data_IF_014134731197
#
_entry.id   IF_014134731197
#
_cell.length_a   1.000
_cell.length_b   1.000
_cell.length_c   1.000
_cell.angle_alpha   90.00
_cell.angle_beta   90.00
_cell.angle_gamma   90.00
#
_symmetry.space_group_name_H-M   'P 1'
#
loop_
_entity.id
_entity.type
_entity.pdbx_description
1 polymer ?
#
# COMPACT_ATOMS: atom_id res chain seq x y z
N UNK A 1 75.06 43.44 26.19
CA UNK A 1 73.47 42.50 26.43
C UNK A 1 72.53 43.20 27.00
N UNK A 2 71.52 43.48 26.56
CA UNK A 2 70.23 43.85 27.21
C UNK A 2 68.72 43.76 26.14
N UNK A 3 67.94 42.85 26.77
CA UNK A 3 67.10 42.15 26.17
C UNK A 3 65.45 42.92 26.07
N UNK A 4 65.10 43.34 24.44
CA UNK A 4 64.12 43.68 23.78
C UNK A 4 62.72 42.48 24.42
N UNK A 5 61.98 43.45 25.06
CA UNK A 5 60.50 42.70 25.37
C UNK A 5 59.46 42.66 24.18
N UNK A 6 59.15 41.61 23.56
CA UNK A 6 58.06 41.63 22.88
C UNK A 6 57.21 40.88 23.49
N UNK A 7 56.05 42.54 24.06
CA UNK A 7 55.02 41.37 24.35
C UNK A 7 53.71 40.96 22.68
N UNK A 8 53.66 39.75 22.74
CA UNK A 8 52.66 38.64 22.50
C UNK A 8 51.44 38.84 23.03
N UNK A 9 50.48 39.86 21.97
CA UNK A 9 49.67 40.03 21.95
C UNK A 9 48.56 38.97 20.92
N UNK A 10 47.90 37.86 21.97
CA UNK A 10 47.36 36.45 21.83
C UNK A 10 45.71 36.91 21.06
N UNK A 11 45.50 37.22 20.26
CA UNK A 11 44.62 37.35 19.31
C UNK A 11 43.21 36.05 19.19
N UNK A 12 42.68 35.78 20.42
CA UNK A 12 41.98 34.61 20.58
C UNK A 12 40.69 34.84 19.33
N UNK A 13 41.00 34.53 18.39
CA UNK A 13 40.08 34.67 17.31
C UNK A 13 39.04 33.05 17.78
N UNK A 14 37.85 33.77 18.18
CA UNK A 14 36.50 33.02 18.33
C UNK A 14 36.28 32.88 16.67
N UNK A 15 36.49 31.28 17.06
CA UNK A 15 36.06 30.70 15.52
C UNK A 15 34.26 30.07 15.49
N UNK A 16 33.02 31.53 15.40
CA UNK A 16 32.01 31.03 15.18
C UNK A 16 32.11 30.35 14.47
N UNK A 17 31.88 29.04 14.85
CA UNK A 17 31.24 27.74 14.23
C UNK A 17 29.57 28.03 13.84
N UNK A 18 29.31 28.96 12.94
CA UNK A 18 28.09 28.88 12.35
C UNK A 18 27.28 27.80 11.73
N UNK A 19 26.27 27.16 12.99
CA UNK A 19 26.01 25.48 12.20
C UNK A 19 25.02 25.91 10.87
N UNK A 20 25.05 25.23 10.42
CA UNK A 20 24.35 25.39 8.66
C UNK A 20 22.84 25.39 8.85
N UNK A 21 22.09 26.54 9.00
CA UNK A 21 20.82 26.72 8.92
C UNK A 21 20.14 25.96 8.01
N UNK A 22 19.31 25.51 8.63
CA UNK A 22 18.53 23.75 8.12
C UNK A 22 17.70 25.03 7.30
N UNK A 23 17.34 25.94 6.19
CA UNK A 23 16.59 26.80 5.49
C UNK A 23 16.63 25.66 4.24
N UNK A 24 15.87 24.52 4.54
CA UNK A 24 15.19 23.93 2.86
C UNK A 24 14.67 22.95 3.52
N UNK A 25 13.59 22.82 4.24
CA UNK A 25 12.85 21.63 4.84
C UNK A 25 10.86 21.96 3.87
N UNK A 26 11.11 22.29 2.66
CA UNK A 26 9.50 22.44 2.58
C UNK A 26 9.45 20.82 2.27
N UNK A 27 8.22 21.21 3.01
CA UNK A 27 7.71 19.76 3.46
C UNK A 27 8.00 18.40 2.53
N UNK A 28 8.71 17.61 2.44
CA UNK A 28 9.26 16.55 1.94
C UNK A 28 8.07 15.72 1.02
N UNK A 29 6.98 15.69 1.93
CA UNK A 29 5.80 15.06 1.45
C UNK A 29 4.81 15.90 0.53
N UNK A 30 5.09 16.88 0.51
CA UNK A 30 4.08 17.90 -0.69
C UNK A 30 5.41 18.11 -1.96
N UNK A 31 5.85 17.90 -1.98
CA UNK A 31 7.04 17.54 -2.82
C UNK A 31 6.96 16.30 -3.69
N UNK A 32 6.82 15.34 -2.82
CA UNK A 32 6.87 13.87 -3.38
C UNK A 32 5.18 13.38 -3.35
N UNK A 33 4.43 14.44 -3.40
CA UNK A 33 2.68 14.22 -3.26
C UNK A 33 2.69 13.76 -4.97
N UNK A 34 0.93 12.50 -4.46
CA UNK A 34 0.67 12.12 -5.71
C UNK A 34 1.93 10.81 -6.25
N UNK A 35 3.45 10.61 -6.08
CA UNK A 35 4.52 10.07 -6.63
C UNK A 35 3.78 8.47 -5.90
N UNK A 36 4.62 7.45 -6.45
CA UNK A 36 4.70 6.50 -5.92
C UNK A 36 6.37 6.32 -6.14
N UNK A 37 6.72 5.85 -4.55
CA UNK A 37 7.84 5.84 -3.97
C UNK A 37 8.07 4.41 -4.30
N UNK A 38 9.95 4.40 -4.37
CA UNK A 38 10.40 2.82 -4.24
C UNK A 38 11.62 2.70 -3.24
N UNK A 39 11.87 2.20 -2.09
CA UNK A 39 12.42 1.89 -1.76
C UNK A 39 13.44 1.46 -1.96
N UNK A 40 14.83 2.24 -1.94
CA UNK A 40 16.02 1.41 -2.44
C UNK A 40 17.44 0.49 -1.89
N UNK A 41 17.22 0.81 -0.62
CA UNK A 41 17.96 0.77 0.01
C UNK A 41 17.46 -0.47 0.90
N UNK A 42 16.40 -1.09 0.62
CA UNK A 42 15.74 -2.24 1.38
C UNK A 42 15.15 -3.55 0.57
N UNK A 43 14.28 -3.82 0.76
CA UNK A 43 13.36 -5.08 0.05
C UNK A 43 12.75 -4.35 -1.34
N UNK A 44 12.89 -2.93 -1.48
CA UNK A 44 12.33 -2.68 -2.75
C UNK A 44 11.09 -2.34 -2.73
N UNK A 45 10.31 -1.97 -1.42
CA UNK A 45 8.69 -1.48 -0.95
C UNK A 45 8.24 -0.42 -1.43
N UNK A 46 7.24 -0.25 -2.67
CA UNK A 46 6.47 0.43 -3.13
C UNK A 46 5.71 1.27 -2.03
N UNK A 47 5.29 2.91 -2.04
CA UNK A 47 4.68 3.34 -1.48
C UNK A 47 4.42 4.62 -2.24
N UNK A 48 2.67 4.75 -1.97
CA UNK A 48 1.83 5.99 -2.37
C UNK A 48 1.93 7.48 -1.53
N UNK A 49 2.30 8.49 -1.90
CA UNK A 49 2.15 9.96 -1.58
C UNK A 49 1.26 10.06 -1.60
N UNK A 50 -0.15 10.10 -0.51
CA UNK A 50 -1.48 10.79 -1.27
C UNK A 50 -1.44 12.30 -1.21
N UNK A 51 -2.21 12.71 -1.72
CA UNK A 51 -2.53 13.93 -2.43
C UNK A 51 -3.32 15.22 -1.41
N UNK A 52 -4.04 14.03 -0.86
CA UNK A 52 -5.18 15.11 -0.32
C UNK A 52 -4.39 15.40 1.45
N UNK A 53 -3.64 14.58 2.58
CA UNK A 53 -3.00 14.18 3.32
C UNK A 53 -1.46 14.53 3.45
N UNK A 54 -0.88 14.35 2.48
CA UNK A 54 0.49 13.97 2.17
C UNK A 54 0.52 13.03 2.98
N UNK A 55 0.22 12.00 2.87
CA UNK A 55 1.17 10.76 3.69
C UNK A 55 1.18 9.41 3.40
N UNK A 56 1.93 8.87 3.52
CA UNK A 56 2.87 8.08 2.69
C UNK A 56 2.02 6.09 3.29
N UNK A 57 1.21 5.94 1.64
CA UNK A 57 0.30 4.68 1.89
C UNK A 57 1.54 3.60 1.38
N UNK A 58 1.10 2.13 1.88
CA UNK A 58 2.42 1.18 1.62
C UNK A 58 1.38 0.41 0.58
N UNK A 59 2.36 -0.07 -0.46
CA UNK A 59 1.87 -0.42 -1.95
C UNK A 59 2.71 -1.93 -2.04
N UNK A 60 3.71 -2.85 -1.01
CA UNK A 60 4.08 -3.56 -1.47
C UNK A 60 3.50 -5.30 -2.22
N UNK A 61 2.32 -5.06 -1.26
CA UNK A 61 1.70 -6.02 -1.64
C UNK A 61 0.51 -5.91 -3.02
N UNK A 62 -0.29 -6.67 -3.78
CA UNK A 62 -1.08 -6.84 -4.81
C UNK A 62 -2.29 -5.91 -3.59
N UNK A 63 -2.89 -6.74 -2.53
CA UNK A 63 -3.56 -6.23 -1.68
C UNK A 63 -3.63 -4.49 -1.49
N UNK A 64 -2.75 -4.68 -0.74
CA UNK A 64 -2.30 -3.36 -0.26
C UNK A 64 -2.45 -2.22 -1.19
N UNK A 65 -1.98 -2.25 -2.33
CA UNK A 65 -2.17 -1.61 -3.53
C UNK A 65 -3.46 -1.27 -3.96
N UNK A 66 -4.28 -2.82 -3.88
CA UNK A 66 -5.84 -2.64 -4.35
C UNK A 66 -6.57 -1.51 -3.07
N UNK A 67 -6.50 -1.67 -2.05
CA UNK A 67 -6.91 -0.74 -0.98
C UNK A 67 -6.40 0.63 -0.77
N UNK A 68 -5.30 0.92 -1.56
CA UNK A 68 -4.97 2.08 -1.32
C UNK A 68 -5.85 2.88 -2.83
N UNK A 69 -6.49 2.06 -3.83
CA UNK A 69 -6.62 2.29 -5.32
C UNK A 69 -8.24 3.07 -4.48
N UNK A 70 -9.22 1.74 -4.07
CA UNK A 70 -10.15 1.53 -3.72
C UNK A 70 -10.64 3.28 -2.80
N UNK A 71 -9.95 2.72 -1.69
CA UNK A 71 -10.21 3.95 -0.43
C UNK A 71 -9.74 5.34 -0.36
N UNK A 72 -8.65 5.50 -1.02
CA UNK A 72 -8.37 6.71 -2.02
C UNK A 72 -8.72 7.34 -2.77
N UNK A 73 -9.08 6.15 -3.94
CA UNK A 73 -9.45 6.62 -5.49
C UNK A 73 -10.37 7.77 -5.41
N UNK A 74 -10.51 8.88 -6.23
CA UNK A 74 -11.97 9.96 -6.22
C UNK A 74 -12.44 9.29 -7.48
N UNK A 75 -13.74 9.34 -7.42
CA UNK A 75 -14.65 8.91 -8.65
C UNK A 75 -14.35 9.74 -9.67
N UNK A 76 -14.86 9.65 -10.91
CA UNK A 76 -14.57 10.11 -12.24
C UNK A 76 -15.38 9.89 -13.15
N UNK A 77 -16.35 10.20 -14.25
CA UNK A 77 -16.65 10.18 -15.12
C UNK A 77 -16.18 9.97 -16.60
N UNK A 78 -16.48 8.90 -17.45
CA UNK A 78 -15.71 8.93 -18.67
C UNK A 78 -15.45 10.02 -19.11
N UNK A 79 -16.02 11.05 -19.40
CA UNK A 79 -16.02 11.99 -20.38
C UNK A 79 -14.95 12.95 -19.53
N UNK A 80 -14.57 13.20 -17.83
CA UNK A 80 -13.67 14.07 -17.40
C UNK A 80 -12.28 12.94 -17.37
N UNK A 81 -11.90 11.47 -17.49
CA UNK A 81 -11.40 10.54 -17.39
C UNK A 81 -10.20 10.76 -19.25
N UNK A 82 -11.27 10.60 -19.83
CA UNK A 82 -11.02 11.05 -21.42
C UNK A 82 -9.92 11.97 -21.59
N UNK A 83 -9.82 13.26 -20.69
CA UNK A 83 -8.99 14.27 -20.92
C UNK A 83 -7.83 13.61 -20.38
N UNK A 84 -7.51 13.27 -20.27
CA UNK A 84 -5.83 12.36 -19.94
C UNK A 84 -5.58 11.51 -20.87
N UNK A 85 -4.29 11.75 -21.05
CA UNK A 85 -3.47 11.39 -22.26
C UNK A 85 -3.65 9.75 -21.70
N UNK A 86 -3.04 8.53 -22.24
CA UNK A 86 -3.48 7.65 -21.95
C UNK A 86 -1.59 6.85 -22.24
N UNK A 87 -1.33 5.81 -20.94
CA UNK A 87 0.03 5.52 -20.58
C UNK A 87 0.19 4.09 -20.68
N UNK A 88 0.88 3.48 -21.80
CA UNK A 88 0.77 2.15 -22.28
C UNK A 88 2.22 1.83 -21.58
N UNK A 89 1.88 0.59 -20.59
CA UNK A 89 3.01 -0.08 -20.00
C UNK A 89 2.80 -1.95 -20.74
N UNK A 90 3.43 -2.38 -20.66
CA UNK A 90 3.47 -3.88 -20.91
C UNK A 90 2.95 -4.59 -19.78
N UNK A 91 1.62 -5.35 -20.30
CA UNK A 91 0.81 -6.23 -19.10
C UNK A 91 1.13 -7.59 -19.36
N UNK A 92 1.63 -8.64 -18.38
CA UNK A 92 1.11 -9.46 -18.30
C UNK A 92 0.00 -10.44 -18.65
N UNK A 93 -0.56 -10.08 -19.87
CA UNK A 93 -1.69 -10.52 -20.12
C UNK A 93 -1.85 -11.24 -21.27
N UNK A 94 -3.16 -11.47 -22.09
CA UNK A 94 -3.48 -12.17 -23.65
C UNK A 94 -3.92 -10.63 -24.40
N UNK A 95 -3.35 -10.93 -25.40
CA UNK A 95 -3.37 -9.77 -26.38
C UNK A 95 -3.80 -10.87 -27.61
N UNK A 96 -5.48 -11.21 -28.06
CA UNK A 96 -5.82 -11.97 -28.78
C UNK A 96 -5.96 -11.50 -30.27
N UNK A 97 -5.75 -10.30 -30.75
CA UNK A 97 -6.19 -9.78 -32.15
C UNK A 97 -4.95 -9.27 -32.67
N UNK A 98 -3.46 -9.20 -31.80
CA UNK A 98 -2.35 -8.94 -31.62
C UNK A 98 -2.20 -7.48 -32.19
N UNK A 99 -2.74 -6.45 -31.53
CA UNK A 99 -2.86 -5.42 -32.26
C UNK A 99 -1.84 -4.45 -31.26
N UNK A 100 -1.41 -5.02 -30.03
CA UNK A 100 -0.25 -4.39 -29.00
C UNK A 100 -1.37 -3.98 -27.69
N UNK A 101 -2.36 -4.18 -27.72
CA UNK A 101 -2.92 -4.11 -26.35
C UNK A 101 -3.55 -5.46 -25.78
N UNK A 102 -3.36 -5.49 -24.55
CA UNK A 102 -3.70 -6.45 -23.63
C UNK A 102 -5.14 -6.66 -23.88
N UNK A 103 -5.61 -7.86 -23.68
CA UNK A 103 -7.50 -7.77 -23.72
C UNK A 103 -8.29 -7.18 -22.55
N UNK A 104 -7.67 -7.16 -21.40
CA UNK A 104 -7.86 -6.11 -19.81
C UNK A 104 -7.90 -4.70 -19.92
N UNK A 105 -7.01 -4.61 -20.77
CA UNK A 105 -6.65 -2.97 -21.13
C UNK A 105 -7.34 -2.42 -21.96
N UNK A 106 -8.29 -3.18 -23.16
CA UNK A 106 -8.74 -2.98 -24.21
C UNK A 106 -9.96 -2.92 -23.82
N UNK A 107 -10.42 -3.82 -23.05
CA UNK A 107 -11.96 -3.56 -22.19
C UNK A 107 -12.01 -2.88 -20.98
N UNK A 108 -10.75 -1.81 -20.68
CA UNK A 108 -10.90 -0.61 -19.43
C UNK A 108 -11.16 0.81 -20.77
N UNK A 109 -10.43 1.05 -21.68
CA UNK A 109 -10.60 1.59 -22.88
C UNK A 109 -11.66 1.35 -23.54
N UNK A 110 -12.62 0.38 -23.69
CA UNK A 110 -14.01 0.17 -24.57
C UNK A 110 -13.75 -0.47 -25.89
N UNK A 111 -12.07 -0.68 -26.15
CA UNK A 111 -12.05 -1.31 -27.79
C UNK A 111 -12.22 -3.18 -27.17
N UNK A 112 -12.69 -3.27 -28.97
CA UNK A 112 -12.72 -4.68 -28.83
C UNK A 112 -11.58 -5.50 -28.97
N UNK A 113 -11.31 -6.59 -27.88
CA UNK A 113 -10.40 -7.45 -27.67
C UNK A 113 -9.83 -8.43 -29.25
N UNK A 114 -10.75 -8.92 -29.57
CA UNK A 114 -10.75 -9.99 -31.05
C UNK A 114 -11.28 -8.81 -32.26
N UNK A 115 -10.92 -7.29 -32.18
CA UNK A 115 -10.77 -6.65 -33.48
C UNK A 115 -9.65 -5.87 -32.98
N UNK A 116 -8.36 -5.78 -34.19
CA UNK A 116 -7.64 -4.94 -33.91
C UNK A 116 -7.73 -3.31 -34.19
N UNK A 117 -8.94 -3.03 -34.36
CA UNK A 117 -9.18 -2.13 -35.23
C UNK A 117 -10.62 -1.50 -35.09
N UNK A 118 -10.99 -0.97 -33.38
CA UNK A 118 -12.43 -0.89 -33.39
C UNK A 118 -13.51 -0.37 -34.28
N UNK A 119 -13.18 0.47 -34.61
CA UNK A 119 -13.85 1.93 -35.27
C UNK A 119 -13.87 1.34 -36.67
N UNK A 120 -13.31 0.63 -37.12
CA UNK A 120 -13.19 0.41 -38.77
C UNK A 120 -12.68 1.28 -39.50
N UNK A 121 -11.34 2.10 -38.99
CA UNK A 121 -10.84 3.31 -39.68
C UNK A 121 -10.39 3.08 -40.56
N UNK A 122 -9.14 1.77 -40.55
CA UNK A 122 -7.90 1.03 -40.81
C UNK A 122 -6.91 1.66 -39.98
N UNK A 123 -7.07 2.06 -38.40
CA UNK A 123 -5.89 1.86 -38.28
C UNK A 123 -6.31 1.35 -36.28
N UNK A 124 -4.94 0.81 -36.37
CA UNK A 124 -5.36 -0.40 -35.16
C UNK A 124 -5.21 0.53 -33.69
N UNK A 125 -6.12 -0.27 -32.77
CA UNK A 125 -6.35 0.59 -31.59
C UNK A 125 -5.12 0.81 -31.00
N UNK A 126 -4.36 -0.08 -30.75
CA UNK A 126 -2.71 0.33 -30.16
C UNK A 126 -2.14 1.18 -30.86
N UNK A 127 -2.12 1.16 -32.13
CA UNK A 127 -1.60 2.39 -32.75
C UNK A 127 -2.17 3.72 -32.43
N UNK A 128 -3.40 3.96 -32.52
CA UNK A 128 -3.90 4.83 -32.18
C UNK A 128 -3.62 5.47 -31.18
N UNK A 129 -4.18 4.70 -30.22
CA UNK A 129 -3.66 4.97 -28.31
C UNK A 129 -2.26 5.61 -28.23
N UNK A 130 -1.00 4.70 -28.89
CA UNK A 130 0.25 5.51 -28.77
C UNK A 130 0.50 6.61 -29.66
N UNK A 131 -0.62 6.85 -30.32
CA UNK A 131 -0.28 8.23 -31.42
C UNK A 131 -1.41 9.10 -31.08
N UNK A 132 -2.27 9.48 -29.66
CA UNK A 132 -3.29 10.34 -29.01
C UNK A 132 -4.38 10.45 -30.05
N UNK A 133 -4.55 9.19 -30.41
CA UNK A 133 -6.16 9.58 -31.72
C UNK A 133 -6.86 8.17 -30.97
N UNK A 134 -8.43 9.05 -30.88
CA UNK A 134 -9.23 7.68 -30.31
C UNK A 134 -9.76 6.34 -31.29
N UNK A 135 -9.76 5.72 -30.76
CA UNK A 135 -9.68 4.19 -31.03
C UNK A 135 -11.59 3.76 -31.21
N UNK A 136 -12.63 4.66 -30.68
CA UNK A 136 -13.97 4.46 -30.53
C UNK A 136 -14.76 5.51 -31.43
N UNK A 137 -13.73 5.52 -32.27
CA UNK A 137 -14.44 6.87 -33.19
C UNK A 137 -13.09 7.80 -34.00
N UNK A 138 -13.32 8.65 -34.55
CA UNK A 138 -12.77 9.84 -35.32
C UNK A 138 -11.67 10.41 -34.52
N UNK A 139 -10.77 10.61 -34.49
CA UNK A 139 -9.66 12.13 -34.70
C UNK A 139 -9.30 11.95 -33.27
N UNK A 140 -8.34 12.78 -32.74
CA UNK A 140 -7.57 12.61 -31.61
C UNK A 140 -8.49 12.71 -30.25
N UNK A 141 -7.71 11.53 -29.12
CA UNK A 141 -8.52 11.75 -28.28
C UNK A 141 -8.57 13.45 -27.25
N UNK A 142 -9.55 13.86 -26.59
CA UNK A 142 -10.10 14.61 -26.26
C UNK A 142 -8.84 15.44 -24.92
N UNK A 143 -7.90 15.36 -24.63
CA UNK A 143 -6.94 15.18 -24.18
C UNK A 143 -6.71 17.05 -23.73
N UNK A 144 -6.83 17.80 -22.25
CA UNK A 144 -6.70 18.50 -22.00
C UNK A 144 -5.62 18.72 -20.60
N UNK A 145 -4.58 19.36 -20.92
CA UNK A 145 -3.50 19.26 -19.91
C UNK A 145 -3.19 20.02 -19.11
N UNK A 146 -4.25 21.30 -18.89
CA UNK A 146 -5.15 22.29 -17.61
C UNK A 146 -5.19 20.97 -16.70
N UNK A 147 -6.10 20.42 -17.33
CA UNK A 147 -6.91 19.46 -16.51
C UNK A 147 -6.23 18.58 -16.01
N UNK A 148 -5.10 17.30 -16.56
CA UNK A 148 -4.12 16.75 -15.94
C UNK A 148 -3.17 17.46 -15.27
N UNK A 149 -2.62 18.80 -15.01
CA UNK A 149 -2.04 19.28 -14.43
C UNK A 149 -2.62 19.39 -13.00
N UNK A 150 -4.00 19.64 -12.88
CA UNK A 150 -4.73 20.00 -11.54
C UNK A 150 -4.96 18.57 -10.95
N UNK A 151 -4.87 17.27 -11.58
CA UNK A 151 -5.15 15.79 -10.91
C UNK A 151 -3.83 15.05 -11.04
N UNK A 152 -2.93 15.57 -11.28
CA UNK A 152 -0.95 14.81 -10.87
C UNK A 152 -1.37 13.94 -9.71
N UNK A 153 -0.94 13.16 -10.17
CA UNK A 153 -0.48 11.59 -8.70
C UNK A 153 -2.18 11.73 -8.26
N UNK A 154 -3.39 12.07 -8.56
CA UNK A 154 -4.51 10.83 -8.15
C UNK A 154 -4.33 9.70 -8.73
N UNK A 155 -5.21 9.17 -7.80
CA UNK A 155 -5.97 7.82 -8.24
C UNK A 155 -7.28 7.93 -8.51
N UNK A 156 -8.13 7.73 -9.56
CA UNK A 156 -9.21 7.79 -10.06
C UNK A 156 -10.18 6.10 -9.83
N UNK A 157 -11.10 6.32 -9.46
CA UNK A 157 -12.27 5.24 -9.90
C UNK A 157 -13.32 5.79 -10.83
N UNK A 158 -13.27 4.55 -12.00
CA UNK A 158 -14.14 5.19 -12.87
C UNK A 158 -15.46 4.45 -12.85
N UNK A 159 -16.17 5.84 -12.52
CA UNK A 159 -18.19 5.43 -11.68
C UNK A 159 -18.85 4.98 -12.89
N UNK A 160 -18.82 5.15 -14.22
CA UNK A 160 -19.79 5.21 -14.80
C UNK A 160 -19.31 3.81 -16.03
N UNK A 161 -18.35 2.63 -15.80
CA UNK A 161 -18.16 1.34 -16.08
C UNK A 161 -18.13 0.72 -14.88
N UNK A 162 -17.26 -0.46 -15.21
CA UNK A 162 -16.42 -1.49 -14.00
C UNK A 162 -16.10 -1.16 -12.88
N UNK A 163 -15.73 -0.02 -12.88
CA UNK A 163 -15.12 0.80 -11.28
C UNK A 163 -13.62 0.97 -11.71
N UNK A 164 -12.99 0.76 -12.86
CA UNK A 164 -11.71 0.85 -13.24
C UNK A 164 -10.68 1.98 -12.35
N UNK A 165 -9.57 1.33 -12.27
CA UNK A 165 -8.54 2.78 -11.15
C UNK A 165 -8.09 2.90 -12.13
N UNK A 166 -7.45 3.79 -11.93
CA UNK A 166 -6.17 4.68 -12.90
C UNK A 166 -5.56 5.99 -12.08
N UNK A 167 -4.46 5.89 -12.68
CA UNK A 167 -3.21 6.54 -11.92
C UNK A 167 -2.96 7.64 -12.97
N UNK A 168 -2.59 9.01 -12.32
CA UNK A 168 -2.32 9.79 -13.06
C UNK A 168 -0.85 10.30 -12.81
N UNK A 169 0.34 9.85 -13.38
CA UNK A 169 1.13 9.74 -13.45
C UNK A 169 1.54 11.48 -13.43
N UNK A 170 2.53 11.81 -12.05
CA UNK A 170 2.80 13.35 -12.34
C UNK A 170 4.25 13.59 -13.10
N UNK A 171 4.63 12.53 -13.73
CA UNK A 171 6.01 12.36 -14.38
C UNK A 171 5.59 12.50 -15.90
N UNK A 172 4.70 12.23 -16.53
CA UNK A 172 3.94 12.22 -18.06
C UNK A 172 2.34 12.68 -18.00
N UNK A 173 2.14 13.33 -17.09
CA UNK A 173 0.68 13.56 -16.97
C UNK A 173 -0.35 12.50 -17.71
N UNK A 174 -0.06 11.31 -17.61
CA UNK A 174 -0.66 10.32 -18.47
C UNK A 174 -1.69 9.39 -17.54
N UNK A 175 -2.35 9.16 -17.47
CA UNK A 175 -3.40 8.27 -16.89
C UNK A 175 -2.87 6.66 -17.49
N UNK A 176 -2.95 5.43 -15.94
CA UNK A 176 -2.16 4.46 -16.22
C UNK A 176 -3.15 3.57 -15.72
N UNK A 177 -3.83 2.43 -16.11
CA UNK A 177 -4.77 1.47 -15.79
C UNK A 177 -4.30 1.05 -15.04
N UNK A 178 -4.72 0.86 -13.80
CA UNK A 178 -4.25 -0.33 -12.57
C UNK A 178 -4.78 -1.39 -12.52
N UNK A 179 -5.54 -1.67 -13.79
CA UNK A 179 -5.74 -2.91 -13.40
C UNK A 179 -6.06 -4.39 -12.32
N UNK A 180 -5.48 -5.33 -12.37
CA UNK A 180 -5.43 -6.31 -11.35
C UNK A 180 -4.49 -5.85 -10.58
N UNK A 181 -5.12 -6.04 -9.19
CA UNK A 181 -3.52 -5.95 -8.25
C UNK A 181 -2.12 -5.98 -8.52
N UNK A 182 -2.25 -7.28 -9.33
CA UNK A 182 -0.09 -7.44 -9.77
C UNK A 182 -0.05 -6.79 -11.07
N UNK A 183 -0.93 -5.96 -11.69
CA UNK A 183 -0.81 -5.06 -12.48
C UNK A 183 -0.41 -3.77 -12.23
N UNK A 184 -1.00 -3.34 -10.98
CA UNK A 184 -0.40 -2.07 -10.10
C UNK A 184 0.50 -2.42 -9.68
N UNK A 185 0.60 -3.55 -9.18
CA UNK A 185 2.05 -3.35 -8.82
C UNK A 185 3.02 -3.42 -9.44
N UNK A 186 3.00 -3.79 -11.00
CA UNK A 186 4.15 -3.52 -11.78
C UNK A 186 3.99 -2.29 -12.56
N UNK A 187 2.99 -1.62 -12.71
CA UNK A 187 2.91 -0.09 -13.00
C UNK A 187 3.46 0.19 -12.09
N UNK A 188 3.03 0.31 -10.80
CA UNK A 188 3.64 1.19 -9.73
C UNK A 188 5.13 0.98 -9.47
N UNK A 189 5.95 -0.10 -9.46
CA UNK A 189 7.24 -0.49 -9.58
C UNK A 189 7.92 0.39 -10.86
N UNK A 190 7.69 0.26 -12.31
CA UNK A 190 7.65 1.03 -13.36
C UNK A 190 8.05 2.61 -13.58
N UNK A 191 6.77 2.99 -12.43
CA UNK A 191 6.58 4.74 -12.40
C UNK A 191 7.06 5.38 -11.17
N UNK A 192 7.75 4.27 -10.21
CA UNK A 192 8.06 4.56 -9.21
C UNK A 192 9.54 5.63 -9.30
N UNK A 193 9.55 6.55 -8.19
CA UNK A 193 10.78 7.18 -8.00
C UNK A 193 11.32 6.36 -6.80
N UNK A 194 12.74 6.14 -7.28
CA UNK A 194 13.50 5.89 -6.11
C UNK A 194 13.70 7.04 -4.85
N UNK A 195 13.67 6.22 -3.45
CA UNK A 195 14.02 7.02 -2.33
C UNK A 195 14.82 6.34 -1.37
N UNK A 196 15.09 6.94 -0.69
CA UNK A 196 16.50 6.67 0.69
C UNK A 196 15.49 6.06 1.77
N UNK A 197 16.04 5.51 2.64
CA UNK A 197 15.06 5.60 3.76
C UNK A 197 15.10 6.62 4.70
N UNK A 198 16.13 6.86 4.70
CA UNK A 198 15.98 8.45 5.35
C UNK A 198 15.28 10.06 5.24
N UNK A 199 14.96 9.90 3.78
CA UNK A 199 14.14 10.40 3.21
C UNK A 199 12.60 9.95 3.54
N UNK A 200 12.12 8.75 3.22
CA UNK A 200 11.15 7.68 3.59
C UNK A 200 10.53 8.23 4.94
N UNK A 201 11.59 7.98 5.73
CA UNK A 201 11.25 8.32 6.88
C UNK A 201 10.15 9.54 7.47
N UNK A 202 10.87 10.18 6.96
CA UNK A 202 10.39 11.95 7.15
C UNK A 202 9.24 11.97 6.59
N UNK A 203 8.43 11.26 6.07
CA UNK A 203 7.15 11.43 5.50
C UNK A 203 6.19 10.30 6.00
N UNK A 204 5.14 11.12 7.09
CA UNK A 204 4.04 10.78 8.14
C UNK A 204 3.39 9.27 7.07
N UNK A 205 3.46 8.14 7.39
CA UNK A 205 2.48 7.07 6.98
C UNK A 205 1.73 7.34 7.35
N UNK A 206 0.82 7.04 6.30
CA UNK A 206 -1.04 6.87 6.26
C UNK A 206 -1.32 5.13 6.43
N UNK A 207 -2.33 5.42 7.40
CA UNK A 207 -2.76 3.72 7.30
C UNK A 207 -4.15 4.08 6.73
N UNK A 208 -4.60 3.46 5.90
CA UNK A 208 -6.16 3.09 5.60
C UNK A 208 -6.62 2.24 6.91
N UNK A 209 -7.61 3.50 7.73
CA UNK A 209 -8.59 3.11 9.29
C UNK A 209 -9.50 2.72 8.14
N UNK A 210 -9.48 0.94 8.31
CA UNK A 210 -10.82 0.23 8.33
C UNK A 210 -12.11 1.32 9.30
N UNK A 211 -12.81 1.94 9.19
CA UNK A 211 -13.27 2.55 9.80
C UNK A 211 -13.38 2.80 11.69
N UNK A 212 -12.55 3.33 11.73
CA UNK A 212 -12.92 3.23 13.30
C UNK A 212 -14.32 3.89 13.41
N UNK A 213 -15.40 3.68 12.85
CA UNK A 213 -17.02 3.46 14.01
C UNK A 213 -17.32 2.61 13.75
N UNK A 214 -17.08 1.01 13.78
CA UNK A 214 -17.90 0.01 14.50
C UNK A 214 -16.20 -0.95 14.66
N UNK A 215 -16.54 -1.28 15.91
CA UNK A 215 -15.20 -2.37 16.71
C UNK A 215 -15.64 -3.46 15.85
N UNK A 216 -14.79 -4.27 15.18
CA UNK A 216 -14.60 -5.55 14.44
C UNK A 216 -16.07 -6.54 14.60
N UNK A 217 -16.76 -6.10 13.42
CA UNK A 217 -18.09 -7.02 13.91
C UNK A 217 -18.08 -8.30 14.09
N UNK A 218 -17.29 -9.40 13.52
CA UNK A 218 -16.12 -10.60 13.88
C UNK A 218 -15.62 -10.52 15.20
N UNK A 219 -15.26 -9.78 16.09
CA UNK A 219 -14.41 -9.78 17.57
C UNK A 219 -15.81 -9.14 18.52
N UNK A 220 -16.93 -9.68 18.33
CA UNK A 220 -17.99 -9.30 19.23
C UNK A 220 -18.38 -10.22 20.16
N UNK A 221 -17.35 -11.31 20.76
CA UNK A 221 -17.65 -12.08 21.64
C UNK A 221 -16.13 -13.00 21.74
N UNK A 222 -16.53 -13.00 23.58
CA UNK A 222 -15.35 -14.11 24.24
C UNK A 222 -16.35 -15.57 24.74
N UNK A 223 -17.36 -16.15 24.24
CA UNK A 223 -18.02 -16.63 24.67
C UNK A 223 -18.08 -18.15 24.44
N UNK A 224 -17.29 -18.28 23.34
CA UNK A 224 -16.66 -19.30 22.54
C UNK A 224 -14.84 -19.33 22.67
N UNK A 225 -14.33 -20.82 22.69
CA UNK A 225 -12.93 -20.42 22.66
C UNK A 225 -12.59 -20.42 21.34
N UNK A 226 -13.31 -20.74 20.41
CA UNK A 226 -12.87 -20.23 18.70
C UNK A 226 -13.15 -19.32 18.30
N UNK A 227 -14.31 -18.76 18.81
CA UNK A 227 -14.73 -17.13 18.59
C UNK A 227 -13.63 -15.81 19.74
N UNK A 228 -13.31 -16.74 20.19
CA UNK A 228 -12.24 -15.65 20.85
C UNK A 228 -10.73 -16.04 19.94
N UNK A 229 -10.47 -17.16 19.59
CA UNK A 229 -8.86 -17.30 18.57
C UNK A 229 -9.46 -16.68 17.31
N UNK A 230 -10.41 -16.10 16.85
CA UNK A 230 -10.77 -15.74 15.27
C UNK A 230 -10.60 -14.31 15.18
N UNK A 231 -11.37 -13.61 16.73
CA UNK A 231 -11.64 -12.40 16.79
C UNK A 231 -10.16 -12.00 17.18
N UNK A 232 -9.44 -12.61 17.89
CA UNK A 232 -8.08 -12.03 18.37
C UNK A 232 -7.19 -12.06 17.25
N UNK A 233 -7.37 -13.18 15.93
CA UNK A 233 -6.55 -13.33 14.41
C UNK A 233 -7.02 -12.55 13.25
N UNK A 234 -8.45 -11.65 13.79
CA UNK A 234 -8.68 -10.50 13.13
C UNK A 234 -8.91 -9.50 13.48
N UNK A 235 -8.37 -8.87 14.89
CA UNK A 235 -7.88 -7.63 15.28
C UNK A 235 -6.77 -7.39 15.04
N UNK A 236 -5.78 -8.40 15.46
CA UNK A 236 -4.45 -8.52 14.95
C UNK A 236 -4.32 -8.04 13.31
N UNK A 237 -5.15 -8.82 12.26
CA UNK A 237 -5.24 -8.43 10.79
C UNK A 237 -5.36 -7.20 10.54
N UNK A 238 -6.31 -6.38 11.69
CA UNK A 238 -6.88 -5.06 11.40
C UNK A 238 -5.75 -4.44 12.08
N UNK A 239 -4.66 -4.67 12.59
CA UNK A 239 -3.95 -4.09 13.40
C UNK A 239 -4.08 -3.18 14.19
N UNK A 240 -5.23 -3.51 14.96
CA UNK A 240 -5.93 -3.06 16.37
C UNK A 240 -5.43 -2.91 17.29
N UNK A 241 -4.15 -2.51 18.23
CA UNK A 241 -3.85 -3.02 18.99
C UNK A 241 -4.44 -3.24 20.53
N UNK A 242 -5.53 -2.19 20.75
CA UNK A 242 -6.50 -2.42 22.22
C UNK A 242 -7.39 -3.38 21.62
N UNK A 243 -7.44 -4.05 20.56
CA UNK A 243 -8.76 -4.84 20.08
C UNK A 243 -8.12 -5.86 20.62
N UNK A 244 -7.14 -5.91 19.62
CA UNK A 244 -6.13 -7.89 19.94
C UNK A 244 -5.65 -8.27 21.28
N UNK A 245 -4.91 -6.91 22.01
CA UNK A 245 -4.69 -7.45 23.55
C UNK A 245 -5.78 -7.43 24.39
N UNK A 246 -7.28 -7.18 23.95
CA UNK A 246 -8.22 -7.44 24.68
C UNK A 246 -8.51 -8.82 24.46
N UNK A 247 -8.33 -9.83 23.61
CA UNK A 247 -8.31 -11.24 23.66
C UNK A 247 -7.15 -12.21 24.22
N UNK A 248 -6.50 -11.52 25.07
CA UNK A 248 -5.45 -12.34 25.29
C UNK A 248 -5.52 -12.15 27.07
N UNK A 249 -5.01 -13.12 27.46
CA UNK A 249 -4.60 -12.75 29.20
C UNK A 249 -4.11 -11.42 29.64
N UNK A 250 -4.42 -11.06 30.74
CA UNK A 250 -3.63 -10.34 31.73
C UNK A 250 -2.07 -10.41 31.01
N UNK A 251 -1.94 -11.54 31.72
CA UNK A 251 -0.53 -11.56 31.10
C UNK A 251 0.26 -11.54 30.08
N UNK A 252 -0.29 -11.54 29.12
CA UNK A 252 0.03 -12.00 27.96
C UNK A 252 -0.22 -10.47 26.92
N UNK A 253 -0.46 -9.83 27.62
CA UNK A 253 -0.97 -8.14 26.77
C UNK A 253 -0.16 -7.44 26.77
N UNK A 254 1.44 -7.27 27.38
CA UNK A 254 2.55 -6.78 27.35
C UNK A 254 3.00 -7.43 26.13
N UNK A 255 3.45 -8.66 26.11
CA UNK A 255 3.77 -9.69 24.72
C UNK A 255 3.17 -9.23 23.62
N UNK A 256 1.77 -9.00 23.69
CA UNK A 256 1.18 -8.94 22.22
C UNK A 256 1.17 -7.25 21.71
N UNK A 257 1.33 -6.52 22.64
CA UNK A 257 1.50 -4.69 22.78
C UNK A 257 2.66 -4.63 21.88
N UNK A 258 3.74 -5.82 22.42
CA UNK A 258 5.57 -5.81 21.32
C UNK A 258 5.22 -6.12 20.41
N UNK A 259 4.68 -7.37 20.42
CA UNK A 259 4.60 -7.88 18.88
C UNK A 259 3.79 -7.28 17.78
N UNK A 260 2.47 -6.55 18.29
CA UNK A 260 1.66 -5.39 17.54
C UNK A 260 2.86 -4.29 16.89
N UNK A 261 3.53 -4.11 17.64
CA UNK A 261 4.55 -2.46 17.48
C UNK A 261 5.79 -3.24 16.96
N UNK A 262 5.95 -4.15 17.33
CA UNK A 262 7.29 -4.88 16.21
C UNK A 262 7.18 -5.14 14.99
N UNK A 263 5.82 -5.99 14.62
CA UNK A 263 5.15 -6.65 13.46
C UNK A 263 4.52 -5.82 12.37
N UNK A 264 5.35 -5.55 11.55
CA UNK A 264 4.53 -4.32 10.66
C UNK A 264 3.08 -5.32 9.45
N UNK A 265 2.68 -4.82 8.75
CA UNK A 265 0.67 -5.18 8.46
C UNK A 265 1.44 -6.93 7.76
N UNK A 266 2.28 -7.19 7.06
CA UNK A 266 2.79 -8.14 6.86
C UNK A 266 2.57 -9.04 7.90
N UNK A 267 3.50 -9.00 8.70
CA UNK A 267 3.51 -9.54 9.89
C UNK A 267 2.44 -9.98 10.63
N UNK A 268 1.52 -9.09 10.66
CA UNK A 268 0.31 -9.12 11.47
C UNK A 268 -0.74 -10.04 10.46
N UNK A 269 -0.74 -9.93 9.48
CA UNK A 269 -1.34 -10.52 8.33
C UNK A 269 -1.02 -11.96 8.43
N UNK A 270 0.31 -11.97 8.08
CA UNK A 270 0.61 -13.33 8.52
C UNK A 270 0.30 -14.16 9.86
N UNK A 271 0.41 -13.37 10.46
CA UNK A 271 -0.15 -13.77 12.10
C UNK A 271 -1.79 -14.43 12.39
N UNK A 272 -2.32 -13.47 11.91
CA UNK A 272 -3.39 -13.66 11.82
C UNK A 272 -4.29 -14.62 11.29
N UNK A 273 -3.59 -15.10 9.63
CA UNK A 273 -3.92 -16.32 8.49
C UNK A 273 -3.68 -17.59 9.48
N UNK A 274 -2.22 -17.90 9.98
CA UNK A 274 -2.16 -18.52 10.76
C UNK A 274 -2.66 -19.09 11.96
N UNK A 275 -3.23 -18.30 12.18
CA UNK A 275 -4.18 -18.50 13.55
C UNK A 275 -5.23 -18.79 13.18
N UNK A 276 -6.00 -17.79 11.83
CA UNK A 276 -7.67 -18.75 11.62
C UNK A 276 -7.28 -20.26 10.84
N UNK A 277 -5.89 -20.53 10.27
CA UNK A 277 -5.46 -22.01 9.84
C UNK A 277 -5.29 -22.96 10.93
N UNK A 278 -6.06 -22.63 12.22
CA UNK A 278 -5.72 -23.29 13.37
C UNK A 278 -6.78 -24.52 13.56
N UNK A 279 -6.70 -25.62 13.65
CA UNK A 279 -7.95 -26.48 14.12
C UNK A 279 -7.98 -27.28 15.47
N UNK A 280 -9.13 -27.43 16.08
CA UNK A 280 -9.17 -28.09 17.62
C UNK A 280 -8.76 -28.87 17.52
N UNK A 281 -7.39 -29.33 18.20
CA UNK A 281 -6.60 -30.42 18.64
C UNK A 281 -6.88 -31.21 19.94
N UNK A 282 -7.34 -30.35 20.87
CA UNK A 282 -7.58 -30.37 21.96
C UNK A 282 -8.31 -29.67 23.26
N UNK A 283 -9.28 -30.51 24.02
CA UNK A 283 -10.74 -29.66 24.72
C UNK A 283 -10.65 -30.23 26.19
N UNK A 284 -10.77 -29.49 26.97
CA UNK A 284 -11.27 -29.82 28.10
C UNK A 284 -12.18 -28.85 28.44
N UNK A 285 -12.87 -28.70 29.63
CA UNK A 285 -14.00 -27.31 30.09
C UNK A 285 -13.05 -26.31 30.29
N UNK A 286 -12.04 -25.74 30.29
CA UNK A 286 -11.31 -24.96 31.35
C UNK A 286 -9.89 -24.22 29.99
N UNK A 287 -9.93 -24.90 29.20
CA UNK A 287 -8.92 -24.88 28.32
C UNK A 287 -9.49 -25.55 26.65
N UNK A 288 -8.98 -24.79 25.74
CA UNK A 288 -9.08 -25.41 24.43
C UNK A 288 -7.57 -25.41 23.84
N UNK A 289 -6.95 -26.48 22.81
CA UNK A 289 -5.76 -26.13 21.87
C UNK A 289 -6.44 -25.97 20.36
N UNK A 290 -5.61 -24.98 19.79
CA UNK A 290 -5.68 -25.08 18.25
C UNK A 290 -4.42 -25.23 17.95
N UNK A 291 -4.61 -26.13 16.91
CA UNK A 291 -2.83 -26.36 16.16
C UNK A 291 -3.00 -26.43 14.60
N UNK A 292 -2.04 -25.56 14.31
CA UNK A 292 -1.46 -25.38 12.81
C UNK A 292 -0.22 -25.42 12.04
N UNK A 293 0.14 -26.23 10.81
CA UNK A 293 1.49 -26.58 10.83
C UNK A 293 2.11 -25.30 9.26
N UNK A 294 3.11 -24.87 10.23
CA UNK A 294 3.43 -23.96 9.22
C UNK A 294 4.82 -23.88 8.91
N UNK A 295 5.18 -24.21 7.54
CA UNK A 295 6.40 -24.68 6.36
C UNK A 295 7.45 -23.50 6.64
N UNK A 296 8.79 -23.60 7.13
CA UNK A 296 9.84 -22.94 7.07
C UNK A 296 10.39 -23.48 5.91
N UNK A 297 10.70 -22.49 4.74
CA UNK A 297 11.11 -23.32 3.18
C UNK A 297 13.18 -22.97 3.39
N UNK A 298 13.76 -22.22 4.20
CA UNK A 298 14.82 -22.19 4.53
C UNK A 298 15.46 -23.62 5.52
N UNK A 299 14.37 -24.36 5.89
CA UNK A 299 14.92 -25.57 7.27
C UNK A 299 14.33 -26.34 5.94
N UNK A 300 13.53 -26.93 5.01
CA UNK A 300 12.32 -27.60 5.00
C UNK A 300 11.70 -28.74 6.13
N UNK A 301 11.23 -27.97 6.65
CA UNK A 301 10.66 -29.07 8.06
C UNK A 301 9.17 -27.90 8.34
N UNK A 302 8.14 -28.59 8.68
CA UNK A 302 6.98 -28.57 9.29
C UNK A 302 7.37 -27.54 11.31
N UNK A 303 6.43 -26.98 10.95
CA UNK A 303 6.82 -26.20 12.76
C UNK A 303 5.14 -26.52 13.12
N UNK A 304 4.71 -27.69 13.85
CA UNK A 304 3.38 -27.32 14.82
C UNK A 304 3.11 -26.02 15.18
N UNK A 305 2.20 -24.96 15.38
CA UNK A 305 2.16 -23.84 16.51
C UNK A 305 0.67 -24.26 16.84
N UNK A 306 1.03 -23.85 18.58
CA UNK A 306 -0.47 -24.12 19.15
C UNK A 306 -1.00 -22.86 19.74
N UNK A 307 -2.11 -22.89 19.72
CA UNK A 307 -2.94 -21.89 20.45
C UNK A 307 -3.76 -21.96 21.45
N UNK A 308 -3.49 -21.54 22.93
CA UNK A 308 -4.11 -22.27 23.63
C UNK A 308 -5.39 -21.42 24.34
N UNK A 309 -6.27 -21.29 24.33
CA UNK A 309 -7.10 -20.39 25.09
C UNK A 309 -8.20 -21.17 26.05
N UNK A 310 -7.75 -20.11 26.77
CA UNK A 310 -8.42 -20.44 28.18
C UNK A 310 -9.61 -20.02 29.38
N UNK A 311 -10.78 -20.21 29.59
CA UNK A 311 -11.90 -19.66 30.13
C UNK A 311 -11.36 -19.15 31.75
N UNK A 312 -11.89 -18.01 31.74
CA UNK A 312 -11.59 -17.00 32.45
C UNK A 312 -12.65 -17.18 33.44
N UNK A 313 -12.70 -16.39 34.99
CA UNK A 313 -13.67 -16.79 35.82
C UNK A 313 -14.76 -16.44 35.75
N UNK A 314 -14.88 -14.81 34.71
CA UNK A 314 -16.01 -14.46 34.13
C UNK A 314 -16.74 -15.18 33.32
N UNK A 315 -16.36 -16.00 32.68
CA UNK A 315 -16.94 -17.25 31.80
C UNK A 315 -16.39 -16.73 30.20
N UNK A 316 -15.52 -15.85 29.88
CA UNK A 316 -14.89 -15.43 28.81
C UNK A 316 -13.88 -16.40 28.42
N UNK A 317 -13.92 -16.26 27.23
CA UNK A 317 -11.82 -17.08 26.81
C UNK A 317 -11.15 -16.50 26.40
N UNK A 318 -10.18 -16.16 26.82
CA UNK A 318 -9.17 -15.38 26.31
C UNK A 318 -7.88 -16.56 25.86
N UNK A 319 -6.80 -16.12 25.02
CA UNK A 319 -5.90 -17.09 24.50
C UNK A 319 -4.49 -16.69 25.58
N UNK A 320 -4.13 -17.61 25.55
CA UNK A 320 -3.03 -17.61 27.15
C UNK A 320 -1.54 -17.66 26.13
N UNK A 321 -1.55 -17.83 25.41
CA UNK A 321 0.07 -17.53 24.18
C UNK A 321 -0.39 -16.82 22.60
N UNK A 322 0.76 -16.98 22.10
CA UNK A 322 1.30 -16.38 20.89
C UNK A 322 2.05 -17.05 19.99
#
# INVERSE_FOLDING_TARGET
MQKFIWTIVFIMSALVLTKPTIAANENLSKRLSGRILLQVQSHGEAWYVNTANYKKYYLGRPADAFDVMRNLGTGITNNDLSKFEIGIIEYDDNDNDSDGLANRFEQALGTDSENPDTDGDGHNDGVEIKNNYNPNGSGFLPVDNNFAENHLGKIFLQTEQNGESWYINPADKKRYYLGRPADAFAIMRELSLGIADENLSQIATGYLDAEDSQGCPSCQTKDEAAQALEAAANAIMLGSNSAAMSYFTTEMQKAIEYTMNFLDQEGKFTLGNIMLGAELSSSTEAEKTYSTEVYFSMGGYKVPINFYVQKQEDGSWLLANL
#
